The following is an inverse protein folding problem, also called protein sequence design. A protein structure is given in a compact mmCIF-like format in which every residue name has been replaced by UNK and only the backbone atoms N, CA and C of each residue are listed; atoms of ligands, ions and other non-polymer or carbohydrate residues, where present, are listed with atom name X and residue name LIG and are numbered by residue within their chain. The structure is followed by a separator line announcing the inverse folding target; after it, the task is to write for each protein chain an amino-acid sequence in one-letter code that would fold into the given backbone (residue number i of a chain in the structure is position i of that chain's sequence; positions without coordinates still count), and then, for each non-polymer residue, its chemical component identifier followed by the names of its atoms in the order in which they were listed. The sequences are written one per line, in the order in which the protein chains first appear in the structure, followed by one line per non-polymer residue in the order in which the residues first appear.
data_IF_162570978033
#
_entry.id   IF_162570978033
#
_cell.length_a   1.000
_cell.length_b   1.000
_cell.length_c   1.000
_cell.angle_alpha   90.00
_cell.angle_beta   90.00
_cell.angle_gamma   90.00
#
_symmetry.space_group_name_H-M   'P 1'
#
loop_
_entity.id
_entity.type
_entity.pdbx_description
1 polymer ?
#
# COMPACT_ATOMS: atom_id res chain seq x y z
N UNK A 1 10.66 -7.37 2.62
CA UNK A 1 11.09 -6.99 3.63
C UNK A 1 10.50 -8.18 4.74
N UNK A 2 10.15 -7.99 6.35
CA UNK A 2 9.81 -8.77 7.28
C UNK A 2 8.83 -9.31 6.87
N UNK A 3 7.71 -8.67 6.41
CA UNK A 3 6.16 -8.84 6.41
C UNK A 3 6.01 -10.06 5.43
N UNK A 4 7.17 -10.07 4.11
CA UNK A 4 6.32 -10.54 2.72
C UNK A 4 7.45 -9.60 1.79
N UNK A 5 6.88 -9.77 0.53
CA UNK A 5 7.24 -9.07 -0.47
C UNK A 5 5.89 -8.41 -1.50
N UNK A 6 6.22 -7.39 -2.24
CA UNK A 6 5.68 -6.78 -2.83
C UNK A 6 6.02 -6.85 -4.55
N UNK A 7 4.93 -7.58 -5.30
CA UNK A 7 5.41 -7.31 -6.54
C UNK A 7 4.16 -6.44 -7.42
N UNK A 8 4.96 -5.78 -8.56
CA UNK A 8 4.40 -5.62 -9.90
C UNK A 8 3.99 -6.95 -10.69
N UNK A 9 2.11 -6.90 -10.58
CA UNK A 9 1.61 -7.75 -11.62
C UNK A 9 0.74 -7.24 -12.34
N UNK A 10 0.68 -7.64 -13.74
CA UNK A 10 -0.50 -7.75 -14.59
C UNK A 10 -1.68 -8.41 -14.37
N UNK A 11 -2.56 -7.50 -13.90
CA UNK A 11 -4.17 -8.29 -13.94
C UNK A 11 -4.46 -8.73 -15.39
N UNK A 12 -5.20 -9.86 -15.70
CA UNK A 12 -5.43 -9.87 -17.03
C UNK A 12 -6.99 -10.01 -16.83
N UNK A 13 -7.27 -10.14 -16.02
CA UNK A 13 -8.69 -9.95 -16.25
C UNK A 13 -9.38 -8.25 -16.59
N UNK A 14 -8.29 -6.72 -15.90
CA UNK A 14 -8.76 -5.71 -16.46
C UNK A 14 -7.47 -5.16 -17.33
N UNK A 15 -7.14 -6.14 -17.47
CA UNK A 15 -5.59 -5.51 -17.80
C UNK A 15 -5.19 -4.50 -17.50
N UNK A 16 -4.73 -3.97 -16.02
CA UNK A 16 -4.65 -2.97 -15.56
C UNK A 16 -3.05 -3.48 -14.51
N UNK A 17 -2.28 -3.06 -14.24
CA UNK A 17 -0.84 -3.06 -13.35
C UNK A 17 -1.45 -3.07 -12.00
N UNK A 18 -0.67 -4.09 -10.96
CA UNK A 18 -1.47 -4.19 -9.63
C UNK A 18 -0.32 -4.05 -8.95
N UNK A 19 0.12 -3.65 -7.48
CA UNK A 19 0.87 -4.39 -6.43
C UNK A 19 0.22 -5.41 -5.69
N UNK A 20 0.63 -6.28 -5.69
CA UNK A 20 0.51 -7.91 -5.22
C UNK A 20 1.43 -8.08 -3.76
N UNK A 21 1.00 -7.76 -2.57
CA UNK A 21 1.89 -8.44 -1.36
C UNK A 21 1.29 -9.42 -0.79
N UNK A 22 2.40 -10.36 -1.39
CA UNK A 22 2.71 -11.47 -0.80
C UNK A 22 2.66 -12.14 0.64
N UNK A 23 2.28 -12.16 1.57
CA UNK A 23 2.55 -12.51 3.35
C UNK A 23 3.12 -13.56 3.34
N UNK A 24 3.81 -13.74 3.99
CA UNK A 24 4.79 -14.67 4.84
C UNK A 24 4.13 -15.82 4.97
N UNK A 25 3.72 -17.41 4.92
CA UNK A 25 3.02 -18.36 5.12
C UNK A 25 2.97 -18.65 6.61
N UNK A 26 3.94 -18.02 7.69
CA UNK A 26 3.41 -18.45 9.46
C UNK A 26 2.13 -17.66 9.35
N UNK A 27 1.64 -18.46 10.50
CA UNK A 27 0.47 -18.04 11.72
C UNK A 27 0.38 -16.76 11.61
N UNK A 28 1.22 -15.90 12.16
CA UNK A 28 1.28 -14.62 13.06
C UNK A 28 1.24 -13.96 12.31
N UNK A 29 1.93 -14.30 11.15
CA UNK A 29 1.65 -12.92 9.45
C UNK A 29 0.60 -13.25 8.85
N UNK A 30 0.19 -14.33 8.70
CA UNK A 30 -1.53 -14.45 8.20
C UNK A 30 -2.33 -13.61 9.18
N UNK A 31 -2.20 -14.06 10.30
CA UNK A 31 -2.73 -13.37 11.09
C UNK A 31 -2.91 -12.18 11.28
N UNK A 32 -1.86 -11.30 11.41
CA UNK A 32 -1.69 -10.00 11.07
C UNK A 32 -1.84 -9.52 9.43
N UNK A 33 -1.88 -10.34 8.65
CA UNK A 33 -2.24 -9.82 7.09
C UNK A 33 -4.01 -9.62 7.59
N UNK A 34 -4.75 -10.48 7.97
CA UNK A 34 -6.64 -10.40 8.40
C UNK A 34 -6.81 -9.07 8.64
N UNK A 35 -5.97 -8.90 10.22
CA UNK A 35 -6.04 -7.59 10.74
C UNK A 35 -6.24 -6.26 9.67
N UNK A 36 -4.70 -6.12 9.12
CA UNK A 36 -4.71 -5.50 7.75
C UNK A 36 -5.91 -5.05 6.68
N UNK A 37 -6.27 -6.58 6.24
CA UNK A 37 -7.82 -6.46 5.12
C UNK A 37 -8.85 -5.98 6.04
N UNK A 38 -8.82 -6.33 6.89
CA UNK A 38 -10.50 -5.62 8.09
C UNK A 38 -10.15 -4.12 7.98
N UNK A 39 -9.04 -3.85 8.58
CA UNK A 39 -8.78 -2.20 8.56
C UNK A 39 -8.87 -1.73 6.95
N UNK A 40 -8.49 -1.83 6.20
CA UNK A 40 -8.51 -1.71 4.55
C UNK A 40 -9.96 -1.90 3.77
N UNK A 41 -10.85 -2.61 4.37
CA UNK A 41 -12.31 -2.56 3.83
C UNK A 41 -13.14 -1.41 4.69
N UNK A 42 -12.37 -1.61 6.17
CA UNK A 42 -13.41 -0.18 6.60
C UNK A 42 -13.15 1.01 6.10
N UNK A 43 -11.68 1.23 6.01
CA UNK A 43 -11.53 2.75 5.26
C UNK A 43 -11.90 3.00 4.23
N UNK A 44 -11.87 1.74 3.08
CA UNK A 44 -12.79 1.91 2.07
C UNK A 44 -14.39 2.18 2.00
N UNK A 45 -15.29 1.74 2.94
CA UNK A 45 -16.02 1.78 3.26
C UNK A 45 -16.70 3.45 3.64
N UNK A 46 -16.05 3.91 4.23
CA UNK A 46 -15.73 5.50 5.43
C UNK A 46 -15.25 6.56 4.20
N UNK A 47 -14.43 5.78 3.28
CA UNK A 47 -13.91 6.91 1.85
C UNK A 47 -14.66 7.88 1.26
N UNK A 48 -14.99 9.15 2.19
CA UNK A 48 -15.88 10.05 1.50
C UNK A 48 -15.25 10.88 0.40
N UNK A 49 -14.01 11.30 0.38
CA UNK A 49 -13.38 12.25 0.12
C UNK A 49 -12.20 11.94 -0.51
N UNK A 50 -11.58 10.70 -0.03
CA UNK A 50 -10.13 10.22 -1.13
C UNK A 50 -9.33 10.43 0.50
N UNK A 51 -9.32 9.31 1.04
CA UNK A 51 -8.03 9.28 2.03
C UNK A 51 -6.86 9.21 1.17
N UNK A 52 -5.95 9.77 1.47
CA UNK A 52 -4.65 9.45 0.88
C UNK A 52 -3.86 8.10 1.14
N UNK A 53 -5.05 7.06 1.97
CA UNK A 53 -4.59 5.75 1.97
C UNK A 53 -4.88 4.83 0.84
N UNK A 54 -3.29 3.92 0.67
CA UNK A 54 -3.80 2.87 -0.37
C UNK A 54 -5.03 2.00 -0.39
N UNK A 55 -5.66 2.18 -1.57
CA UNK A 55 -6.89 0.85 -1.96
C UNK A 55 -6.42 -0.04 -2.28
N UNK A 56 -7.56 -0.98 -1.14
CA UNK A 56 -6.98 -2.34 -1.46
C UNK A 56 -8.38 -3.09 -2.57
N UNK A 57 -7.80 -3.48 -3.63
CA UNK A 57 -8.60 -3.73 -4.57
C UNK A 57 -9.26 -5.46 -4.44
N UNK A 58 -8.27 -6.28 -3.96
CA UNK A 58 -8.99 -7.78 -3.70
C UNK A 58 -7.82 -8.11 -2.73
N UNK A 59 -8.21 -9.53 -2.37
CA UNK A 59 -7.29 -10.58 -1.88
C UNK A 59 -7.48 -11.85 -1.56
N UNK A 60 -6.82 -12.82 -1.86
CA UNK A 60 -7.04 -14.06 -1.69
C UNK A 60 -5.97 -14.92 -0.83
N UNK A 61 -5.95 -16.24 -0.96
CA UNK A 61 -5.14 -16.86 0.08
C UNK A 61 -4.67 -18.04 -0.95
N UNK A 62 -3.23 -18.00 -1.34
CA UNK A 62 -2.90 -19.25 -2.47
C UNK A 62 -1.15 -19.65 -1.84
N UNK A 63 -1.76 -20.89 -2.07
CA UNK A 63 -0.67 -21.88 -1.24
C UNK A 63 -0.43 -20.91 0.12
N UNK A 64 -1.21 -21.06 0.92
CA UNK A 64 -1.18 -20.45 2.48
C UNK A 64 -0.34 -19.54 2.37
N UNK A 65 0.09 -18.49 1.16
CA UNK A 65 0.04 -17.39 1.43
C UNK A 65 -1.48 -16.35 1.55
N UNK A 66 -1.11 -15.29 2.38
CA UNK A 66 -2.22 -14.47 2.27
C UNK A 66 -1.61 -13.20 1.41
N UNK A 67 -2.37 -13.24 0.11
CA UNK A 67 -2.02 -11.97 -1.18
C UNK A 67 -3.12 -10.77 -0.78
N UNK A 68 -2.44 -9.48 -0.98
CA UNK A 68 -3.43 -8.72 -0.59
C UNK A 68 -2.93 -7.79 -2.30
N UNK A 69 -3.82 -7.52 -3.05
CA UNK A 69 -3.99 -6.80 -4.38
C UNK A 69 -4.52 -4.94 -3.87
N UNK A 70 -3.31 -4.33 -4.16
CA UNK A 70 -3.48 -2.91 -4.34
C UNK A 70 -3.37 -1.95 -5.40
N UNK A 71 -4.16 -1.27 -5.58
CA UNK A 71 -3.37 -0.11 -6.63
C UNK A 71 -2.16 0.05 -6.78
N UNK A 72 -1.68 0.25 -7.91
CA UNK A 72 -0.35 0.51 -8.41
C UNK A 72 0.51 1.78 -8.21
N UNK A 73 1.07 2.44 -6.99
CA UNK A 73 1.44 3.54 -7.03
C UNK A 73 3.13 3.92 -7.63
N UNK A 74 3.06 5.10 -7.30
CA UNK A 74 4.68 5.75 -7.70
C UNK A 74 5.60 5.36 -6.40
N UNK A 75 6.92 6.12 -6.40
CA UNK A 75 8.01 5.59 -6.04
C UNK A 75 8.02 5.80 -4.61
N UNK A 76 8.60 5.11 -3.26
CA UNK A 76 8.42 5.79 -2.15
C UNK A 76 8.93 7.18 -1.82
N UNK A 77 8.20 8.05 -0.92
CA UNK A 77 9.07 9.40 -0.34
C UNK A 77 10.57 9.06 -0.27
N UNK A 78 10.77 8.14 -0.04
CA UNK A 78 12.29 7.21 0.47
C UNK A 78 13.60 7.07 -0.73
N UNK A 79 12.57 6.17 -1.80
CA UNK A 79 13.02 6.10 -3.11
C UNK A 79 13.32 7.10 -3.67
N UNK A 80 12.37 8.03 -3.66
CA UNK A 80 13.03 9.73 -4.44
C UNK A 80 13.77 10.46 -3.86
N UNK A 81 14.14 10.26 -2.45
CA UNK A 81 15.22 10.87 -1.99
C UNK A 81 16.79 10.25 -2.24
N UNK A 82 16.68 8.95 -2.10
CA UNK A 82 17.27 8.23 -2.86
C UNK A 82 18.16 8.55 -4.16
N UNK A 83 17.25 8.67 -5.45
CA UNK A 83 17.46 9.18 -6.52
C UNK A 83 17.89 10.16 -6.65
N UNK A 84 17.45 11.44 -6.04
CA UNK A 84 18.22 13.02 -6.00
C UNK A 84 19.23 12.84 -4.80
N UNK A 85 19.50 11.65 -4.89
CA UNK A 85 21.08 11.77 -3.86
C UNK A 85 21.11 12.23 -2.62
N UNK A 86 19.61 12.43 -1.81
CA UNK A 86 19.54 12.48 -0.30
C UNK A 86 19.35 14.34 -0.19
N UNK A 87 19.07 14.92 -1.72
CA UNK A 87 18.86 16.16 -1.24
C UNK A 87 17.63 16.81 -0.93
N UNK A 88 17.51 17.42 0.25
CA UNK A 88 16.45 17.73 0.70
C UNK A 88 15.52 18.42 -0.53
N UNK A 89 13.80 17.53 -0.60
CA UNK A 89 12.64 18.76 -0.90
C UNK A 89 12.85 19.80 -0.38
N UNK A 90 11.99 21.30 -1.11
CA UNK A 90 11.66 22.44 -0.98
C UNK A 90 10.49 22.06 -0.14
N UNK A 91 10.69 23.30 0.88
CA UNK A 91 9.70 23.80 2.03
C UNK A 91 8.52 23.62 1.81
N UNK A 92 8.06 23.88 0.33
CA UNK A 92 6.24 23.43 0.15
C UNK A 92 6.13 22.09 -0.33
N UNK A 93 7.02 20.92 -0.64
CA UNK A 93 6.36 20.16 -0.92
C UNK A 93 6.41 19.38 0.62
N UNK A 94 7.25 19.51 1.70
CA UNK A 94 7.28 19.08 2.65
C UNK A 94 5.91 19.36 3.70
N UNK A 95 5.43 20.36 3.50
CA UNK A 95 4.49 21.13 4.11
C UNK A 95 3.12 20.73 3.39
N UNK A 96 3.24 20.14 1.98
CA UNK A 96 1.75 19.30 1.01
C UNK A 96 2.01 17.84 1.58
N UNK A 97 2.98 17.52 1.30
CA UNK A 97 3.11 15.76 2.48
C UNK A 97 3.43 15.95 3.73
N UNK A 98 2.75 16.65 4.70
CA UNK A 98 2.19 17.24 5.73
C UNK A 98 0.85 16.80 5.75
N UNK A 99 0.25 17.93 4.77
CA UNK A 99 -1.12 18.03 4.65
C UNK A 99 -1.81 16.52 4.02
N UNK A 100 -1.39 15.88 3.57
CA UNK A 100 -1.74 14.64 2.90
C UNK A 100 -1.73 13.77 3.67
N UNK A 101 -0.56 13.68 4.45
CA UNK A 101 -0.55 12.88 5.77
C UNK A 101 -1.85 13.28 6.78
N UNK A 102 -1.75 14.33 6.90
CA UNK A 102 -2.66 14.46 8.46
C UNK A 102 -4.30 14.10 7.64
N UNK A 103 -4.27 14.49 6.33
CA UNK A 103 -5.67 13.89 6.15
C UNK A 103 -5.68 12.73 5.94
N UNK A 104 -4.84 11.98 5.72
CA UNK A 104 -4.73 10.31 5.54
C UNK A 104 -5.24 9.67 7.11
N UNK A 105 -5.04 10.50 8.46
CA UNK A 105 -5.13 9.98 9.49
C UNK A 105 -6.29 10.60 10.77
N UNK A 106 -6.74 11.75 10.01
CA UNK A 106 -8.19 12.27 10.08
C UNK A 106 -9.50 11.82 10.37
#
# INVERSE_FOLDING_TARGET
GTFGRVLECLDHQTQEHVAVKIVRSNSRYRDAAMIEIDVLRHLAEHDRIGSHCVKMQNWFDYRNHICIVFEKLGPSLYDTLKRNRYRPFPVDLVRDFGRQLLESVA
#
